data_IF_950329412408
#
_entry.id   IF_950329412408
#
_cell.length_a   1.000
_cell.length_b   1.000
_cell.length_c   1.000
_cell.angle_alpha   90.00
_cell.angle_beta   90.00
_cell.angle_gamma   90.00
#
_symmetry.space_group_name_H-M   'P 1'
#
loop_
_entity.id
_entity.type
_entity.pdbx_description
1 polymer ?
#
# COMPACT_ATOMS: atom_id res chain seq x y z
N UNK A 1 -6.49 -17.06 -13.86
CA UNK A 1 -6.20 -15.77 -14.63
C UNK A 1 -7.30 -14.77 -14.82
N UNK A 2 -7.86 -14.70 -13.74
CA UNK A 2 -8.82 -13.34 -13.74
C UNK A 2 -8.71 -12.07 -12.99
N UNK A 3 -7.80 -12.38 -11.92
CA UNK A 3 -7.87 -10.87 -11.25
C UNK A 3 -6.73 -9.73 -11.62
N UNK A 4 -5.94 -9.57 -12.75
CA UNK A 4 -5.23 -8.81 -13.28
C UNK A 4 -5.84 -7.83 -14.07
N UNK A 5 -7.19 -8.28 -14.67
CA UNK A 5 -8.01 -7.55 -15.62
C UNK A 5 -8.89 -6.18 -14.92
N UNK A 6 -8.56 -5.81 -13.56
CA UNK A 6 -9.33 -5.01 -13.32
C UNK A 6 -8.46 -3.72 -12.11
N UNK A 7 -7.75 -4.09 -12.32
CA UNK A 7 -6.99 -2.67 -11.78
C UNK A 7 -6.71 -1.46 -12.66
N UNK A 8 -7.27 -1.32 -13.73
CA UNK A 8 -6.89 -0.36 -14.37
C UNK A 8 -6.77 1.11 -13.72
N UNK A 9 -7.62 1.44 -13.07
CA UNK A 9 -7.87 2.87 -12.64
C UNK A 9 -6.44 3.05 -11.64
N UNK A 10 -5.79 1.85 -11.15
CA UNK A 10 -4.34 1.96 -9.99
C UNK A 10 -3.52 2.87 -11.21
N UNK A 11 -3.12 2.23 -12.04
CA UNK A 11 -2.18 2.76 -13.41
C UNK A 11 -2.46 3.81 -14.28
N UNK A 12 -3.48 4.34 -13.85
CA UNK A 12 -3.61 5.67 -14.37
C UNK A 12 -3.46 6.90 -13.78
N UNK A 13 -2.45 7.12 -12.96
CA UNK A 13 -1.54 8.24 -12.53
C UNK A 13 -0.08 8.26 -12.27
N UNK A 14 0.45 8.82 -11.93
CA UNK A 14 1.91 9.23 -12.37
C UNK A 14 3.17 9.02 -11.47
N UNK A 15 2.51 7.94 -11.01
CA UNK A 15 3.23 7.47 -10.02
C UNK A 15 4.91 6.92 -10.85
N UNK A 16 5.17 7.06 -11.78
CA UNK A 16 6.87 7.34 -12.31
C UNK A 16 7.58 8.21 -11.97
N UNK A 17 6.92 9.31 -11.66
CA UNK A 17 7.41 10.30 -11.20
C UNK A 17 7.55 10.49 -9.21
N UNK A 18 7.52 9.30 -8.76
CA UNK A 18 8.19 8.96 -7.61
C UNK A 18 9.44 8.52 -7.26
N UNK A 19 10.20 9.64 -6.64
CA UNK A 19 11.59 8.72 -6.50
C UNK A 19 11.29 7.74 -5.31
N UNK A 20 11.37 6.60 -5.75
CA UNK A 20 11.56 5.39 -4.45
C UNK A 20 12.53 5.43 -3.62
N UNK A 21 13.67 5.95 -3.90
CA UNK A 21 14.70 6.07 -2.69
C UNK A 21 14.13 6.20 -1.48
N UNK A 22 13.67 7.87 -1.31
CA UNK A 22 12.95 8.43 -0.38
C UNK A 22 11.90 7.59 0.20
N UNK A 23 11.12 6.32 -0.21
CA UNK A 23 9.99 5.58 0.64
C UNK A 23 10.29 4.57 1.25
N UNK A 24 11.47 4.01 1.18
CA UNK A 24 11.92 2.93 1.66
C UNK A 24 12.53 2.75 3.27
N UNK A 25 11.90 2.96 3.97
CA UNK A 25 11.67 2.52 5.44
C UNK A 25 12.01 1.71 6.17
N UNK A 26 12.15 1.59 7.19
CA UNK A 26 12.28 0.48 8.19
C UNK A 26 11.45 0.84 8.96
N UNK A 27 10.55 -0.58 8.92
CA UNK A 27 9.03 -0.70 9.75
C UNK A 27 9.42 -0.78 11.29
N UNK A 28 8.94 -0.20 12.06
CA UNK A 28 8.95 -0.83 13.55
C UNK A 28 8.24 -2.27 13.43
N UNK A 29 8.95 -3.19 14.20
CA UNK A 29 8.71 -4.96 14.67
C UNK A 29 7.31 -4.93 15.48
N UNK A 30 7.15 -3.84 16.14
CA UNK A 30 5.69 -3.51 16.94
C UNK A 30 4.33 -3.06 15.71
N UNK A 31 4.76 -2.45 14.83
CA UNK A 31 3.50 -2.40 13.68
C UNK A 31 2.42 -2.88 13.34
N UNK A 32 1.71 -3.33 13.35
CA UNK A 32 0.57 -3.66 13.76
C UNK A 32 -0.53 -3.48 12.10
N UNK A 33 -0.92 -4.51 12.00
CA UNK A 33 -1.47 -4.83 10.65
C UNK A 33 -2.75 -3.75 10.55
N UNK A 34 -3.22 -3.09 9.80
CA UNK A 34 -4.32 -2.41 9.81
C UNK A 34 -5.63 -2.74 9.75
N UNK A 35 -5.69 -4.06 9.85
CA UNK A 35 -6.91 -5.16 10.15
C UNK A 35 -7.28 -5.23 11.58
N UNK A 36 -6.26 -5.05 12.47
CA UNK A 36 -6.57 -5.11 13.89
C UNK A 36 -6.98 -3.71 14.51
N UNK A 37 -8.63 -4.38 15.46
CA UNK A 37 -8.82 -3.10 15.88
C UNK A 37 -7.46 -2.57 17.42
N UNK A 38 -7.48 -1.78 17.42
CA UNK A 38 -5.87 -1.28 18.18
C UNK A 38 -6.82 0.61 18.91
N UNK A 39 -6.51 0.71 20.59
CA UNK A 39 -6.52 1.45 20.97
C UNK A 39 -6.00 2.78 20.43
N UNK A 40 -6.43 3.91 20.66
CA UNK A 40 -5.46 4.94 19.91
C UNK A 40 -4.90 5.81 21.02
N UNK A 41 -5.44 5.17 22.36
CA UNK A 41 -4.69 6.01 24.07
C UNK A 41 -3.48 5.40 24.14
N UNK A 42 -3.17 3.76 23.81
CA UNK A 42 -2.03 3.16 23.98
C UNK A 42 -0.65 3.25 23.07
N UNK A 43 -0.31 4.36 22.12
CA UNK A 43 0.28 4.50 21.04
C UNK A 43 0.49 6.15 21.05
N UNK A 44 1.24 6.98 21.12
CA UNK A 44 1.78 8.32 20.59
C UNK A 44 1.93 8.33 19.22
N UNK A 45 2.11 7.45 18.76
CA UNK A 45 2.21 7.16 16.93
C UNK A 45 1.73 6.37 16.21
N UNK A 46 0.25 6.84 15.82
CA UNK A 46 -0.75 5.30 15.46
C UNK A 46 -0.19 4.48 13.90
N UNK A 47 0.77 4.02 14.06
CA UNK A 47 0.94 3.47 12.82
C UNK A 47 0.27 2.07 12.50
N UNK A 48 0.50 1.60 11.10
CA UNK A 48 -0.15 0.64 10.49
C UNK A 48 0.97 0.41 9.55
N UNK A 49 0.60 -1.47 9.33
CA UNK A 49 1.11 -2.08 8.00
C UNK A 49 0.10 -3.03 7.25
N UNK A 50 0.12 -2.48 5.73
CA UNK A 50 -0.41 -3.21 4.90
C UNK A 50 -0.09 -4.14 3.72
N UNK A 51 -0.01 -5.22 4.22
CA UNK A 51 0.62 -6.57 2.97
C UNK A 51 -0.02 -6.00 1.89
N UNK A 52 0.64 -5.92 0.19
CA UNK A 52 0.71 -5.57 -0.89
C UNK A 52 -0.50 -6.63 -1.58
N UNK A 53 -0.30 -8.01 -1.10
CA UNK A 53 -1.44 -9.17 -1.12
C UNK A 53 -2.63 -8.65 -0.83
N UNK A 54 -3.01 -8.29 0.11
CA UNK A 54 -4.65 -7.57 0.52
C UNK A 54 -4.77 -6.37 -0.40
N UNK A 55 -4.03 -5.95 -0.23
CA UNK A 55 -4.69 -4.79 -1.23
C UNK A 55 -4.85 -5.36 -3.08
N UNK A 56 -4.04 -6.30 -3.48
CA UNK A 56 -4.67 -6.71 -4.72
C UNK A 56 -5.23 -7.63 -4.55
N UNK A 57 -5.74 -8.63 -3.62
CA UNK A 57 -6.98 -8.94 -3.08
C UNK A 57 -8.28 -8.59 -3.27
N UNK A 58 -8.53 -6.76 -2.51
CA UNK A 58 -9.21 -6.06 -2.09
C UNK A 58 -10.17 -4.99 -2.54
N UNK A 59 -8.55 -4.55 -3.58
CA UNK A 59 -8.96 -3.01 -4.87
C UNK A 59 -8.95 -3.78 -5.74
N UNK A 60 -10.31 -3.40 -6.14
CA UNK A 60 -10.83 -3.78 -7.66
C UNK A 60 -11.25 -2.32 -8.33
N UNK A 61 -11.55 -1.43 -7.57
CA UNK A 61 -12.44 -0.28 -7.96
C UNK A 61 -11.99 1.17 -7.09
N UNK A 62 -11.58 2.15 -7.54
CA UNK A 62 -11.40 3.33 -6.77
C UNK A 62 -12.64 3.29 -5.12
N UNK A 63 -13.51 2.68 -5.72
CA UNK A 63 -14.34 2.71 -4.17
C UNK A 63 -13.67 1.72 -3.14
N UNK A 64 -13.45 0.86 -3.56
CA UNK A 64 -12.67 -0.20 -2.56
C UNK A 64 -11.48 0.89 -2.35
N UNK A 65 -10.47 1.16 -2.97
CA UNK A 65 -9.53 1.88 -2.53
C UNK A 65 -10.34 3.23 -1.88
N UNK A 66 -10.98 3.97 -1.86
CA UNK A 66 -11.23 4.75 -0.70
C UNK A 66 -12.03 4.44 0.87
N UNK A 67 -12.59 3.43 0.30
CA UNK A 67 -13.00 2.46 1.48
C UNK A 67 -11.77 1.85 2.71
N UNK A 68 -10.69 1.39 1.72
CA UNK A 68 -9.43 1.10 2.52
C UNK A 68 -9.07 2.30 3.02
N UNK A 69 -9.06 3.69 2.38
CA UNK A 69 -8.09 4.89 2.92
C UNK A 69 -8.97 5.36 3.94
N UNK A 70 -10.20 5.16 3.70
CA UNK A 70 -11.11 5.41 5.16
C UNK A 70 -11.11 5.34 6.52
N UNK A 71 -10.52 3.91 6.68
CA UNK A 71 -10.19 2.88 7.89
C UNK A 71 -8.95 3.53 8.08
N UNK A 72 -7.86 4.08 7.28
CA UNK A 72 -6.13 4.13 7.79
C UNK A 72 -6.35 5.88 7.82
N UNK A 73 -7.34 6.73 7.69
CA UNK A 73 -7.75 8.02 7.86
C UNK A 73 -6.75 8.75 8.61
N UNK A 74 -6.89 8.10 9.90
CA UNK A 74 -5.89 8.16 11.29
C UNK A 74 -3.92 8.09 11.10
N UNK A 75 -4.37 7.62 10.56
CA UNK A 75 -3.10 6.77 10.81
C UNK A 75 -2.08 7.70 10.49
N UNK A 76 -0.95 7.59 11.31
CA UNK A 76 0.10 8.85 11.17
C UNK A 76 1.25 8.54 10.12
N UNK A 77 1.48 7.33 10.23
CA UNK A 77 2.69 6.39 9.23
C UNK A 77 1.88 4.85 8.74
N UNK A 78 1.96 4.82 7.35
CA UNK A 78 1.75 3.61 6.51
C UNK A 78 2.69 3.00 6.37
N UNK A 79 2.76 1.76 6.59
CA UNK A 79 4.01 1.01 5.71
C UNK A 79 3.48 -0.32 4.64
N UNK A 80 3.87 0.25 3.72
CA UNK A 80 3.53 -1.24 2.21
C UNK A 80 4.13 -2.24 2.91
N UNK A 81 3.81 -3.24 2.81
CA UNK A 81 4.69 -4.47 3.07
C UNK A 81 4.26 -5.13 1.45
N UNK A 82 5.42 -5.35 0.92
CA UNK A 82 5.79 -6.81 -0.32
C UNK A 82 5.43 -8.11 0.32
N UNK A 83 4.70 -8.54 0.66
CA UNK A 83 4.41 -9.80 1.02
C UNK A 83 4.24 -11.28 -0.34
N UNK A 84 3.95 -9.87 -1.57
CA UNK A 84 3.60 -11.25 -2.76
C UNK A 84 4.62 -12.34 -3.50
N UNK A 85 4.78 -13.19 -3.70
CA UNK A 85 5.87 -14.52 -3.76
C UNK A 85 6.24 -13.99 -5.28
N UNK A 86 7.47 -13.72 -5.17
CA UNK A 86 8.77 -13.81 -6.29
C UNK A 86 7.96 -14.93 -7.53
N UNK A 87 8.19 -13.85 -8.37
CA UNK A 87 8.02 -14.81 -10.11
C UNK A 87 9.53 -14.42 -10.76
N UNK A 88 9.45 -15.38 -11.62
CA UNK A 88 10.34 -15.69 -12.80
C UNK A 88 10.12 -14.91 -13.68
N UNK A 89 9.10 -14.31 -14.23
CA UNK A 89 8.47 -13.71 -15.05
C UNK A 89 8.80 -11.93 -15.00
N UNK A 90 9.66 -11.58 -15.98
CA UNK A 90 9.95 -10.13 -16.02
C UNK A 90 8.51 -9.40 -15.78
N UNK A 91 7.66 -9.59 -17.09
CA UNK A 91 5.96 -9.23 -17.30
C UNK A 91 5.81 -9.01 -15.88
N UNK A 92 5.67 -9.83 -14.79
CA UNK A 92 4.95 -9.94 -14.05
C UNK A 92 5.55 -9.32 -12.57
N UNK A 93 6.88 -9.24 -12.81
CA UNK A 93 7.94 -8.35 -11.74
C UNK A 93 7.62 -6.97 -12.40
N UNK A 94 7.62 -6.58 -13.47
CA UNK A 94 7.17 -5.25 -13.73
C UNK A 94 5.68 -4.94 -13.28
N UNK A 95 4.85 -5.87 -13.53
CA UNK A 95 3.30 -5.06 -13.05
C UNK A 95 3.64 -5.01 -11.61
N UNK A 96 4.18 -6.19 -10.68
CA UNK A 96 4.05 -5.92 -9.16
C UNK A 96 5.04 -4.71 -8.64
N UNK A 97 5.91 -4.71 -9.50
CA UNK A 97 6.81 -2.88 -9.36
C UNK A 97 5.75 -1.88 -9.61
N UNK A 98 4.75 -1.79 -10.54
CA UNK A 98 4.01 -0.37 -11.12
C UNK A 98 3.06 -0.54 -9.95
N UNK A 99 2.34 -1.70 -9.77
CA UNK A 99 1.19 -1.44 -9.11
C UNK A 99 1.54 -1.25 -7.44
N UNK A 100 2.81 -1.84 -7.07
CA UNK A 100 3.63 -1.02 -5.78
C UNK A 100 3.65 0.48 -5.78
N UNK A 101 4.55 1.12 -6.60
CA UNK A 101 4.35 2.41 -6.73
C UNK A 101 3.34 3.18 -7.10
N UNK A 102 1.91 2.49 -7.93
CA UNK A 102 0.51 2.94 -8.19
C UNK A 102 -0.37 3.19 -6.35
N UNK A 103 0.24 2.46 -5.55
CA UNK A 103 -0.36 2.24 -4.58
C UNK A 103 -0.10 3.18 -3.63
N UNK A 104 1.69 3.46 -3.56
CA UNK A 104 2.18 4.54 -2.51
C UNK A 104 1.45 5.99 -3.34
N UNK A 105 1.57 6.04 -4.58
CA UNK A 105 0.87 7.57 -4.81
C UNK A 105 -0.27 7.78 -4.44
N UNK A 106 -1.32 6.62 -4.85
CA UNK A 106 -2.59 7.25 -4.34
C UNK A 106 -2.76 7.32 -2.26
N UNK A 107 -2.03 6.63 -1.68
CA UNK A 107 -1.90 7.04 -0.48
C UNK A 107 -1.25 8.14 -0.38
N UNK A 108 -0.71 8.25 -1.16
CA UNK A 108 0.28 10.06 -0.68
C UNK A 108 -0.48 11.17 -0.94
N UNK A 109 -1.47 11.22 -2.07
CA UNK A 109 -2.29 12.00 -2.77
C UNK A 109 -3.87 11.91 -1.74
N UNK A 110 -4.22 10.32 -1.26
CA UNK A 110 -4.87 10.47 -0.26
C UNK A 110 -4.93 11.56 1.13
N UNK A 111 -3.46 12.05 1.43
CA UNK A 111 -2.80 13.09 2.79
C UNK A 111 -2.04 11.66 3.85
N UNK A 112 -1.84 10.84 3.50
CA UNK A 112 -1.56 9.84 4.21
C UNK A 112 -0.32 9.51 4.07
N UNK A 113 0.99 9.73 5.20
CA UNK A 113 2.27 9.14 5.04
C UNK A 113 2.56 8.07 4.89
N UNK A 114 2.99 7.47 3.84
CA UNK A 114 3.13 5.83 3.34
C UNK A 114 4.16 5.49 2.86
N UNK A 115 5.19 4.97 3.05
CA UNK A 115 6.22 4.26 2.99
C UNK A 115 6.53 2.33 2.20
N UNK A 116 7.28 2.14 2.00
CA UNK A 116 7.44 0.76 1.92
C UNK A 116 8.30 0.33 2.71
N UNK A 117 7.75 -1.14 3.14
CA UNK A 117 9.01 -1.62 4.75
C UNK A 117 10.40 -1.80 3.47
N UNK A 118 11.19 -1.10 4.47
CA UNK A 118 12.68 -2.55 3.93
C UNK A 118 13.00 -4.00 4.49
#
# INVERSE_FOLDING_TARGET
MKQYQHQKFLLQCDYAKLDMKNFFQSMPADTPLYLREYNLFDYPIYRRNIPLSVLDGKVDSQQDFDAVVKKVKYVDELYLVDDRRKSESIFVQNHASATKRAFLWHFLNAGIRCFIAK
#
